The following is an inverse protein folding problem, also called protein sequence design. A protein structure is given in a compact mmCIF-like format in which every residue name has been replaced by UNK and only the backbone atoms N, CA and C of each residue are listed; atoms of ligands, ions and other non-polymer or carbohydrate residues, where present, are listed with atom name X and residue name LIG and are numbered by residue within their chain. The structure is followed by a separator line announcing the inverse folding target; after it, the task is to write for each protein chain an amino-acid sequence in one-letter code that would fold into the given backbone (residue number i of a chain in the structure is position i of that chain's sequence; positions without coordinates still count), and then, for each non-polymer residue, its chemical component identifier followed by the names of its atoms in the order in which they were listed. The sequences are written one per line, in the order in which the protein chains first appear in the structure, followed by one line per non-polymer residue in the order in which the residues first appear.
data_IF_176592578356
#
_entry.id   IF_176592578356
#
_cell.length_a   1.000
_cell.length_b   1.000
_cell.length_c   1.000
_cell.angle_alpha   90.00
_cell.angle_beta   90.00
_cell.angle_gamma   90.00
#
_symmetry.space_group_name_H-M   'P 1'
#
loop_
_entity.id
_entity.type
_entity.pdbx_description
1 polymer ?
#
# COMPACT_ATOMS: atom_id res chain seq x y z
N UNK A 1 -45.61 -18.33 44.05
CA UNK A 1 -44.37 -19.34 43.46
C UNK A 1 -44.64 -19.94 42.15
N UNK A 2 -44.57 -19.04 41.13
CA UNK A 2 -43.51 -18.62 40.45
C UNK A 2 -43.00 -19.95 39.26
N UNK A 3 -43.48 -20.40 38.28
CA UNK A 3 -42.96 -20.67 37.07
C UNK A 3 -43.74 -20.80 35.94
N UNK A 4 -43.70 -20.33 34.81
CA UNK A 4 -44.47 -20.67 33.21
C UNK A 4 -43.05 -20.97 33.00
N UNK A 5 -42.79 -22.38 32.66
CA UNK A 5 -41.76 -22.58 31.80
C UNK A 5 -42.02 -22.57 30.47
N UNK A 6 -42.02 -21.60 29.54
CA UNK A 6 -41.81 -21.05 28.23
C UNK A 6 -40.21 -21.41 27.75
N UNK A 7 -40.17 -22.38 26.83
CA UNK A 7 -38.98 -22.46 25.87
C UNK A 7 -39.20 -22.54 24.96
N UNK A 8 -39.72 -20.95 24.04
CA UNK A 8 -39.67 -21.09 22.30
C UNK A 8 -37.82 -21.04 22.28
N UNK A 9 -37.84 -21.96 21.35
CA UNK A 9 -36.48 -22.12 20.76
C UNK A 9 -36.53 -21.47 19.74
N UNK A 10 -36.38 -20.13 19.34
CA UNK A 10 -35.98 -19.40 18.42
C UNK A 10 -34.42 -19.63 17.64
N UNK A 11 -34.80 -19.91 17.02
CA UNK A 11 -34.01 -20.01 15.83
C UNK A 11 -32.57 -19.02 15.42
N UNK A 12 -31.61 -19.17 16.14
CA UNK A 12 -30.48 -18.03 16.18
C UNK A 12 -29.37 -19.27 14.94
N UNK A 13 -29.43 -19.24 13.93
CA UNK A 13 -28.70 -19.29 12.71
C UNK A 13 -28.37 -17.67 12.48
N UNK A 14 -27.30 -16.82 13.41
CA UNK A 14 -26.81 -15.94 13.05
C UNK A 14 -25.66 -16.47 12.20
N UNK A 15 -25.67 -16.38 10.92
CA UNK A 15 -24.27 -16.29 10.14
C UNK A 15 -23.96 -15.12 10.24
N UNK A 16 -22.22 -15.30 11.43
CA UNK A 16 -21.46 -14.28 11.28
C UNK A 16 -20.60 -14.14 10.07
N UNK A 17 -21.19 -13.33 8.98
CA UNK A 17 -20.54 -13.36 7.62
C UNK A 17 -20.42 -11.63 7.72
N UNK A 18 -18.74 -11.54 7.69
CA UNK A 18 -18.25 -10.39 7.81
C UNK A 18 -18.33 -8.92 8.07
N UNK A 19 -17.73 -8.35 9.42
CA UNK A 19 -17.15 -6.68 8.95
C UNK A 19 -16.12 -6.36 10.28
N UNK A 20 -15.06 -6.73 9.41
CA UNK A 20 -14.18 -5.78 10.26
C UNK A 20 -13.59 -5.54 11.79
N UNK A 21 -12.23 -6.33 11.69
CA UNK A 21 -11.69 -5.23 13.27
C UNK A 21 -10.74 -6.13 13.65
N UNK A 22 -9.13 -6.29 13.13
CA UNK A 22 -8.32 -6.77 14.00
C UNK A 22 -7.50 -8.04 13.85
N UNK A 23 -6.28 -7.30 13.54
CA UNK A 23 -5.23 -7.98 13.83
C UNK A 23 -5.09 -9.69 12.50
N UNK A 24 -4.67 -9.85 11.66
CA UNK A 24 -3.74 -10.16 10.71
C UNK A 24 -2.70 -10.40 11.22
N UNK A 25 -2.38 -11.76 11.87
CA UNK A 25 -1.02 -12.42 12.00
C UNK A 25 -0.13 -12.29 11.45
N UNK A 26 0.93 -12.21 12.93
CA UNK A 26 2.60 -12.01 12.97
C UNK A 26 2.37 -12.91 11.75
N UNK A 27 3.58 -12.88 10.89
CA UNK A 27 4.27 -13.57 9.92
C UNK A 27 5.48 -12.98 9.85
N UNK A 28 6.32 -13.86 11.20
CA UNK A 28 7.50 -13.57 11.46
C UNK A 28 8.47 -14.77 10.37
N UNK A 29 8.24 -14.06 9.43
CA UNK A 29 9.27 -15.23 8.40
C UNK A 29 9.30 -13.82 6.80
N UNK A 30 10.69 -14.40 5.90
CA UNK A 30 10.64 -13.37 4.71
C UNK A 30 9.31 -13.54 4.40
N UNK A 31 8.37 -12.58 4.13
CA UNK A 31 7.18 -12.03 4.02
C UNK A 31 7.84 -11.66 2.28
N UNK A 32 6.92 -11.77 1.15
CA UNK A 32 6.53 -10.92 0.35
C UNK A 32 5.72 -9.96 0.71
N UNK A 33 6.06 -8.71 1.11
CA UNK A 33 4.91 -7.50 0.31
C UNK A 33 4.63 -6.99 -0.66
N UNK A 34 3.26 -6.84 -0.88
CA UNK A 34 3.09 -6.38 -2.22
C UNK A 34 2.81 -4.66 -2.12
N UNK A 35 3.57 -3.76 -2.36
CA UNK A 35 3.58 -2.38 -1.71
C UNK A 35 2.39 -1.34 -2.99
N UNK A 36 1.15 -1.03 -2.24
CA UNK A 36 0.38 0.18 -2.51
C UNK A 36 1.23 1.26 -2.50
N UNK A 37 2.29 0.89 -1.65
CA UNK A 37 3.07 2.55 -1.35
C UNK A 37 4.17 1.99 -1.01
N UNK A 38 5.48 2.94 -1.34
CA UNK A 38 6.84 2.68 -0.17
C UNK A 38 7.78 3.96 -0.17
N UNK A 39 8.32 4.46 0.91
CA UNK A 39 9.62 5.41 1.19
C UNK A 39 10.87 4.47 1.76
N UNK A 40 11.68 5.49 1.69
CA UNK A 40 13.02 5.11 2.36
C UNK A 40 13.57 6.63 1.97
N UNK A 41 14.65 6.87 3.20
CA UNK A 41 15.16 7.93 3.38
C UNK A 41 16.37 8.04 2.14
N UNK A 42 17.06 7.17 2.18
CA UNK A 42 18.31 6.99 1.03
C UNK A 42 17.89 5.69 -0.15
N UNK A 43 18.70 5.24 -1.07
CA UNK A 43 19.30 4.42 -1.75
C UNK A 43 19.55 3.16 -1.11
N UNK A 44 19.91 3.11 0.01
CA UNK A 44 20.67 1.91 0.88
C UNK A 44 19.62 1.77 2.14
N UNK A 45 19.21 2.78 2.44
CA UNK A 45 18.09 2.65 3.80
C UNK A 45 17.09 1.02 3.01
N UNK A 46 16.31 0.73 4.59
CA UNK A 46 14.92 -0.13 4.14
C UNK A 46 13.88 0.82 3.80
N UNK A 47 13.18 0.41 2.75
CA UNK A 47 11.48 0.62 2.47
C UNK A 47 10.71 0.57 3.64
N UNK A 48 10.22 1.44 4.17
CA UNK A 48 8.71 1.38 4.51
C UNK A 48 7.34 1.19 3.71
N UNK A 49 7.17 0.24 3.37
CA UNK A 49 5.83 -0.32 3.09
C UNK A 49 4.79 -0.21 3.23
N UNK A 50 3.59 0.21 2.84
CA UNK A 50 2.05 0.49 3.15
C UNK A 50 2.02 1.24 4.90
N UNK A 51 3.44 1.56 4.61
CA UNK A 51 3.12 2.52 6.18
C UNK A 51 3.74 1.82 7.61
N UNK A 52 3.50 0.20 7.59
CA UNK A 52 3.72 -0.66 8.16
C UNK A 52 4.45 -1.81 8.26
N UNK A 53 5.15 -1.87 7.44
CA UNK A 53 6.46 -3.28 7.09
C UNK A 53 7.65 -2.42 6.84
N UNK A 54 9.00 -2.28 7.33
CA UNK A 54 9.84 -1.98 6.72
C UNK A 54 10.63 -3.59 5.96
N UNK A 55 11.09 -3.59 4.86
CA UNK A 55 11.39 -4.26 3.67
C UNK A 55 13.04 -4.02 3.25
N UNK A 56 13.98 -4.82 3.38
CA UNK A 56 15.20 -4.84 3.04
C UNK A 56 15.53 -4.55 1.12
N UNK A 57 14.23 -5.66 0.58
CA UNK A 57 14.37 -5.14 -0.39
C UNK A 57 12.76 -5.00 -1.51
N UNK A 58 13.19 -3.66 -2.57
CA UNK A 58 11.67 -3.53 -3.03
C UNK A 58 11.98 -3.66 -4.27
N UNK A 59 11.38 -4.06 -5.52
CA UNK A 59 11.17 -3.88 -6.75
C UNK A 59 10.64 -2.25 -6.66
N UNK A 60 11.80 -1.58 -7.78
CA UNK A 60 11.09 -0.21 -7.99
C UNK A 60 10.29 0.07 -8.83
N UNK A 61 9.35 0.99 -8.73
CA UNK A 61 8.11 1.27 -9.48
C UNK A 61 8.57 2.13 -10.80
N UNK A 62 8.28 1.93 -12.25
CA UNK A 62 8.35 3.06 -13.09
C UNK A 62 7.04 3.69 -13.11
N UNK A 63 6.74 4.86 -12.61
CA UNK A 63 5.69 5.83 -13.06
C UNK A 63 5.48 6.52 -14.22
N UNK A 64 4.71 6.59 -14.83
CA UNK A 64 4.29 6.59 -16.04
C UNK A 64 3.77 8.05 -16.11
N UNK A 65 3.90 9.10 -17.02
CA UNK A 65 3.01 10.39 -17.39
C UNK A 65 3.47 11.16 -16.71
N UNK A 66 4.69 11.03 -15.87
CA UNK A 66 4.99 12.08 -14.97
C UNK A 66 5.59 13.55 -14.80
N UNK A 67 5.33 14.56 -14.47
CA UNK A 67 5.43 15.95 -14.95
C UNK A 67 6.42 16.66 -13.38
N UNK A 68 7.14 17.21 -13.66
CA UNK A 68 8.46 17.74 -12.65
C UNK A 68 7.73 18.69 -11.65
N UNK A 69 7.83 18.92 -10.64
CA UNK A 69 7.37 19.91 -9.29
C UNK A 69 7.37 21.52 -9.66
N UNK A 70 8.90 20.98 -10.16
CA UNK A 70 9.48 22.59 -10.46
C UNK A 70 9.47 23.07 -11.98
N UNK A 71 8.95 21.88 -12.92
CA UNK A 71 8.57 22.69 -14.36
C UNK A 71 7.16 21.52 -14.95
N UNK A 72 5.57 22.03 -14.41
CA UNK A 72 5.31 21.12 -14.47
C UNK A 72 4.50 21.26 -16.24
N UNK A 73 4.97 22.47 -16.80
CA UNK A 73 4.34 22.90 -18.00
C UNK A 73 5.77 21.77 -19.06
N UNK A 74 6.72 21.29 -18.68
CA UNK A 74 7.26 20.65 -19.00
C UNK A 74 6.80 19.72 -19.69
N UNK A 75 6.94 18.76 -20.82
CA UNK A 75 5.95 17.19 -21.51
C UNK A 75 6.35 16.21 -20.69
N UNK A 76 5.39 15.19 -20.24
CA UNK A 76 5.48 14.12 -18.98
C UNK A 76 6.62 12.95 -19.92
N UNK A 77 7.11 12.59 -18.63
CA UNK A 77 7.89 11.52 -18.95
C UNK A 77 7.54 10.28 -17.93
N UNK A 78 8.38 8.75 -18.22
CA UNK A 78 8.40 8.23 -17.05
C UNK A 78 9.60 8.03 -15.94
N UNK A 79 8.98 7.75 -15.06
CA UNK A 79 10.56 8.43 -13.99
C UNK A 79 10.41 6.61 -12.97
N UNK A 80 11.37 6.30 -12.63
CA UNK A 80 11.67 5.35 -11.55
C UNK A 80 11.33 6.29 -10.32
N UNK A 81 10.49 5.56 -9.31
CA UNK A 81 10.74 6.06 -7.84
C UNK A 81 11.36 5.52 -7.01
N UNK A 82 12.55 5.66 -6.94
CA UNK A 82 14.16 5.39 -6.12
C UNK A 82 14.05 5.08 -4.89
N UNK A 83 13.13 6.59 -4.40
CA UNK A 83 13.07 7.07 -2.67
C UNK A 83 11.80 6.82 -2.39
N UNK A 84 10.32 7.14 -3.02
CA UNK A 84 9.36 6.79 -2.67
C UNK A 84 8.09 6.98 -3.86
N UNK A 85 7.01 6.21 -3.46
CA UNK A 85 5.72 6.02 -4.59
C UNK A 85 4.97 6.42 -3.58
N UNK A 86 3.71 7.02 -3.65
CA UNK A 86 2.92 7.36 -2.69
C UNK A 86 1.52 7.66 -3.44
N UNK A 87 0.40 7.03 -2.99
CA UNK A 87 -0.45 6.99 -3.80
C UNK A 87 -1.75 8.58 -3.73
N UNK A 88 -2.23 9.79 -4.57
CA UNK A 88 -2.66 10.70 -3.94
C UNK A 88 -3.97 10.11 -2.85
N UNK A 89 -3.75 11.17 -2.22
CA UNK A 89 -5.80 10.74 -0.97
C UNK A 89 -6.72 10.99 -2.15
N UNK A 90 -6.60 12.06 -3.07
CA UNK A 90 -7.85 12.66 -3.48
C UNK A 90 -7.93 12.45 -5.21
N UNK A 91 -6.98 12.33 -5.65
CA UNK A 91 -6.70 11.72 -6.58
C UNK A 91 -6.47 10.44 -7.25
N UNK A 92 -7.42 9.47 -6.89
CA UNK A 92 -7.11 7.79 -7.19
C UNK A 92 -6.01 7.33 -8.54
N UNK A 93 -5.87 8.49 -9.08
CA UNK A 93 -5.42 8.42 -10.65
C UNK A 93 -4.01 8.82 -10.95
N UNK A 94 -3.87 9.75 -9.53
CA UNK A 94 -2.21 10.20 -9.21
C UNK A 94 -1.12 9.83 -8.38
N UNK A 95 -0.30 9.66 -8.40
CA UNK A 95 0.65 9.36 -7.47
C UNK A 95 1.73 9.79 -7.73
N UNK A 96 2.32 10.75 -6.46
CA UNK A 96 3.72 11.38 -6.22
C UNK A 96 4.95 10.30 -6.49
N UNK A 97 6.03 10.44 -7.33
CA UNK A 97 7.24 9.68 -7.32
C UNK A 97 7.96 10.48 -7.29
N UNK A 98 9.00 9.71 -5.95
CA UNK A 98 10.65 10.50 -5.54
C UNK A 98 11.45 9.64 -6.09
N UNK A 99 12.59 10.37 -6.80
CA UNK A 99 13.83 9.49 -7.05
C UNK A 99 14.95 11.06 -6.90
N UNK A 100 16.29 10.69 -6.94
CA UNK A 100 17.43 11.30 -7.07
C UNK A 100 17.64 12.53 -7.41
N UNK A 101 16.50 12.71 -8.39
CA UNK A 101 16.62 14.02 -9.31
C UNK A 101 15.32 15.13 -8.94
N UNK A 102 14.35 14.49 -8.26
CA UNK A 102 13.30 15.03 -7.19
C UNK A 102 12.02 14.49 -7.26
N UNK A 103 11.06 15.43 -6.85
CA UNK A 103 9.58 14.70 -6.83
C UNK A 103 8.65 15.20 -8.34
N UNK A 104 7.95 14.17 -9.19
CA UNK A 104 7.16 14.10 -9.63
C UNK A 104 5.56 13.95 -9.26
N UNK A 105 4.80 14.36 -10.16
CA UNK A 105 3.27 14.17 -10.28
C UNK A 105 3.06 13.34 -11.35
N UNK A 106 2.55 11.90 -11.04
CA UNK A 106 2.09 11.10 -12.34
C UNK A 106 0.69 11.48 -12.50
N UNK A 107 0.33 11.41 -14.00
CA UNK A 107 -1.26 11.90 -14.60
C UNK A 107 -1.59 11.32 -15.51
N UNK A 108 -2.16 9.56 -15.44
CA UNK A 108 -2.47 8.73 -16.21
C UNK A 108 -1.22 7.52 -16.11
N UNK A 109 -1.46 6.88 -14.98
CA UNK A 109 -0.97 5.14 -14.97
C UNK A 109 -0.20 5.50 -13.54
N UNK A 110 -0.58 5.39 -12.34
CA UNK A 110 0.14 4.00 -11.70
C UNK A 110 0.29 2.83 -12.38
N UNK A 111 1.66 2.36 -12.76
CA UNK A 111 2.31 1.02 -13.75
C UNK A 111 0.87 0.15 -13.04
N UNK A 112 0.40 -0.89 -14.18
CA UNK A 112 -0.37 -2.22 -13.65
C UNK A 112 0.73 -3.12 -13.26
N UNK A 113 1.79 -2.94 -13.00
CA UNK A 113 2.57 -3.91 -11.99
C UNK A 113 2.95 -2.97 -10.80
N UNK A 114 1.94 -2.32 -10.31
CA UNK A 114 2.48 -1.55 -8.67
C UNK A 114 1.68 -2.39 -7.91
N UNK A 115 1.36 -3.59 -8.14
CA UNK A 115 1.53 -4.87 -6.96
C UNK A 115 1.94 -5.78 -7.25
N UNK A 116 2.57 -6.19 -8.58
CA UNK A 116 3.24 -7.39 -9.05
C UNK A 116 4.85 -7.14 -8.35
N UNK A 117 5.46 -6.10 -8.64
CA UNK A 117 7.04 -6.01 -8.01
C UNK A 117 6.96 -6.08 -6.16
N UNK A 118 7.04 -7.27 -5.60
CA UNK A 118 7.14 -7.25 -4.51
C UNK A 118 8.12 -6.69 -3.95
N UNK A 119 8.11 -6.55 -2.71
CA UNK A 119 8.76 -6.74 -1.70
C UNK A 119 9.74 -7.86 -0.61
N UNK A 120 10.66 -7.85 -0.26
CA UNK A 120 11.27 -9.47 0.51
C UNK A 120 11.71 -8.84 1.66
N UNK A 121 11.81 -9.95 2.34
CA UNK A 121 12.77 -9.28 4.15
C UNK A 121 11.84 -8.70 4.65
N UNK A 122 10.82 -8.60 4.69
CA UNK A 122 9.87 -7.11 5.42
C UNK A 122 9.88 -7.98 6.53
N UNK A 123 9.30 -7.04 7.75
CA UNK A 123 9.28 -7.10 9.13
C UNK A 123 8.12 -5.96 9.26
N UNK A 124 7.49 -5.95 10.65
CA UNK A 124 7.05 -5.35 10.77
C UNK A 124 7.66 -4.03 11.48
N UNK A 125 7.39 -3.21 11.70
CA UNK A 125 7.56 -1.78 12.25
C UNK A 125 7.27 -0.96 12.82
#
# INVERSE_FOLDING_TARGET
MNMFSGSFVILSLLSLSHADGGREVISSGPGIAYPTSYTRAGPNDPFTVNGSQQCQHCGIYVAKNCHNFNTPNDPPTDQSCDLAFLPHMNHPQESTCKNNKGSFNCYSGRDSRAGKGGCTDCVIA
#
